data_IF_818358078589
#
_entry.id   IF_818358078589
#
_cell.length_a   1.000
_cell.length_b   1.000
_cell.length_c   1.000
_cell.angle_alpha   90.00
_cell.angle_beta   90.00
_cell.angle_gamma   90.00
#
_symmetry.space_group_name_H-M   'P 1'
#
loop_
_entity.id
_entity.type
_entity.pdbx_description
1 polymer ?
#
# COMPACT_ATOMS: atom_id res chain seq x y z
N UNK A 1 2.14 39.73 -5.63
CA UNK A 1 3.48 39.99 -4.27
C UNK A 1 2.94 41.34 -3.28
N UNK A 2 2.94 42.18 -3.76
CA UNK A 2 2.17 43.53 -3.25
C UNK A 2 1.29 43.06 -2.17
N UNK A 3 -0.02 42.92 -2.42
CA UNK A 3 -1.24 42.70 -2.02
C UNK A 3 -1.12 41.51 -0.32
N UNK A 4 -0.35 40.20 -1.08
CA UNK A 4 0.05 39.51 0.01
C UNK A 4 1.23 39.95 1.36
N UNK A 5 1.78 40.80 0.76
CA UNK A 5 2.58 41.64 1.55
C UNK A 5 2.00 42.28 2.88
N UNK A 6 0.91 43.03 2.21
CA UNK A 6 0.21 44.19 3.03
C UNK A 6 -0.85 43.16 3.73
N UNK A 7 -1.65 42.15 3.84
CA UNK A 7 -2.57 40.97 4.18
C UNK A 7 -1.18 40.39 5.32
N UNK A 8 -0.26 39.74 5.13
CA UNK A 8 0.69 39.67 6.02
C UNK A 8 0.97 40.41 7.08
N UNK A 9 1.19 41.89 7.08
CA UNK A 9 1.64 42.70 7.99
C UNK A 9 0.34 43.04 8.79
N UNK A 10 -0.89 43.24 8.04
CA UNK A 10 -2.37 43.34 8.68
C UNK A 10 -2.52 42.24 9.85
N UNK A 11 -2.19 41.16 9.65
CA UNK A 11 -2.71 40.23 10.20
C UNK A 11 -1.40 40.06 11.08
N UNK A 12 0.08 40.07 11.32
CA UNK A 12 0.97 40.11 12.67
C UNK A 12 0.74 41.51 13.35
N UNK A 13 -0.09 42.57 12.79
CA UNK A 13 0.06 43.80 14.03
C UNK A 13 -1.29 43.83 14.65
N UNK A 14 -2.49 42.91 14.18
CA UNK A 14 -3.74 42.38 14.72
C UNK A 14 -3.78 41.19 15.89
N UNK A 15 -2.33 40.27 15.79
CA UNK A 15 -2.11 39.35 16.85
C UNK A 15 -0.87 40.06 17.64
N UNK A 16 -0.29 40.84 17.65
CA UNK A 16 0.42 41.89 18.24
C UNK A 16 2.29 41.68 17.99
N UNK A 17 2.18 40.85 16.82
CA UNK A 17 3.81 40.99 16.25
C UNK A 17 3.98 42.27 15.23
N UNK A 18 4.78 43.00 16.97
CA UNK A 18 5.40 44.10 16.22
C UNK A 18 6.63 44.40 16.02
N UNK A 19 7.33 45.60 15.41
CA UNK A 19 8.55 45.85 15.98
C UNK A 19 9.90 44.78 15.51
N UNK A 20 10.87 45.00 15.98
CA UNK A 20 12.11 43.83 15.24
C UNK A 20 12.02 42.30 15.68
N UNK A 21 11.10 42.12 16.08
CA UNK A 21 10.89 40.73 16.32
C UNK A 21 9.37 40.45 14.58
N UNK A 22 8.62 41.31 14.35
CA UNK A 22 7.96 41.33 12.58
C UNK A 22 9.21 41.50 11.61
N UNK A 23 9.95 42.06 11.85
CA UNK A 23 11.24 42.54 10.84
C UNK A 23 12.29 40.94 10.38
N UNK A 24 12.24 41.12 12.19
CA UNK A 24 13.64 39.44 12.00
C UNK A 24 12.06 37.97 11.22
N UNK A 25 11.23 37.80 11.18
CA UNK A 25 9.97 36.38 10.69
C UNK A 25 10.18 37.31 9.73
N UNK A 26 9.80 38.47 8.73
CA UNK A 26 9.84 38.74 7.89
C UNK A 26 10.95 38.55 6.91
N UNK A 27 12.17 38.68 7.44
CA UNK A 27 13.84 38.68 6.94
C UNK A 27 13.92 37.04 6.40
N UNK A 28 13.76 36.11 7.60
CA UNK A 28 13.34 34.51 7.71
C UNK A 28 12.42 34.07 6.43
N UNK A 29 11.38 34.84 6.71
CA UNK A 29 10.33 34.41 5.27
C UNK A 29 10.70 34.80 4.22
N UNK A 30 11.54 35.98 4.12
CA UNK A 30 11.98 36.59 2.79
C UNK A 30 12.92 35.65 1.80
N UNK A 31 14.10 35.11 3.02
CA UNK A 31 15.20 33.53 2.65
C UNK A 31 14.38 32.99 2.17
N UNK A 32 13.25 32.14 2.96
CA UNK A 32 12.18 31.18 2.50
C UNK A 32 12.07 31.49 0.74
N UNK A 33 11.43 32.45 0.72
CA UNK A 33 10.64 32.50 -0.77
C UNK A 33 11.69 32.87 -1.64
N UNK A 34 12.85 33.29 -1.50
CA UNK A 34 14.04 33.33 -2.70
C UNK A 34 14.34 31.91 -2.64
N UNK A 35 14.09 30.90 -1.87
CA UNK A 35 14.67 29.70 -1.72
C UNK A 35 14.28 28.66 -3.13
N UNK A 36 12.76 29.53 -3.55
CA UNK A 36 12.36 28.43 -4.16
C UNK A 36 11.75 27.12 -3.82
N UNK A 37 11.11 26.57 -4.89
CA UNK A 37 11.14 25.44 -4.97
C UNK A 37 12.01 24.66 -5.44
N UNK A 38 12.73 23.81 -5.09
CA UNK A 38 14.27 23.89 -5.44
C UNK A 38 13.94 22.93 -6.83
N UNK A 39 13.72 23.60 -7.96
CA UNK A 39 13.97 23.32 -9.82
C UNK A 39 14.18 21.59 -10.15
N UNK A 40 15.96 21.05 -9.04
CA UNK A 40 16.09 19.61 -9.29
C UNK A 40 14.85 18.96 -8.19
N UNK A 41 14.19 19.27 -7.28
CA UNK A 41 13.10 18.08 -6.51
C UNK A 41 11.78 18.37 -7.75
N UNK A 42 11.36 19.21 -8.34
CA UNK A 42 10.56 19.61 -9.54
C UNK A 42 10.63 18.33 -10.52
N UNK A 43 12.23 18.56 -10.92
CA UNK A 43 12.74 17.40 -12.00
C UNK A 43 12.54 15.99 -11.76
N UNK A 44 12.67 16.18 -10.55
CA UNK A 44 13.11 14.56 -9.95
C UNK A 44 11.70 13.73 -10.01
N UNK A 45 11.01 14.56 -9.02
CA UNK A 45 9.20 14.12 -8.94
C UNK A 45 8.52 14.22 -10.74
N UNK A 46 8.66 14.56 -11.47
CA UNK A 46 8.17 15.07 -12.89
C UNK A 46 8.99 13.56 -13.79
N UNK A 47 10.20 12.86 -13.02
CA UNK A 47 10.45 12.07 -13.26
C UNK A 47 10.01 10.41 -12.83
N UNK A 48 9.76 10.16 -11.45
CA UNK A 48 9.47 9.79 -11.16
C UNK A 48 7.44 9.78 -11.37
N UNK A 49 6.95 10.84 -11.53
CA UNK A 49 5.60 10.27 -12.03
C UNK A 49 5.68 9.74 -13.56
N UNK A 50 6.54 9.99 -14.43
CA UNK A 50 6.38 9.80 -15.18
C UNK A 50 7.01 8.12 -15.24
N UNK A 51 7.90 7.78 -14.96
CA UNK A 51 8.01 6.84 -14.83
C UNK A 51 7.09 6.02 -14.46
N UNK A 52 6.12 6.10 -13.24
CA UNK A 52 5.34 5.49 -12.39
C UNK A 52 3.79 5.00 -13.27
N UNK A 53 3.82 6.36 -13.96
CA UNK A 53 2.76 6.90 -15.35
C UNK A 53 3.34 5.45 -16.16
N UNK A 54 4.38 5.40 -16.75
CA UNK A 54 4.52 4.40 -17.91
C UNK A 54 4.35 2.82 -17.13
N UNK A 55 4.94 2.55 -15.94
CA UNK A 55 5.13 1.37 -15.65
C UNK A 55 3.07 0.74 -15.42
N UNK A 56 2.37 1.97 -14.72
CA UNK A 56 1.05 1.76 -14.71
C UNK A 56 0.43 1.26 -16.02
N UNK A 57 0.60 2.27 -17.27
CA UNK A 57 0.27 1.59 -18.52
C UNK A 57 0.24 0.60 -19.42
N UNK A 58 1.75 0.07 -18.98
CA UNK A 58 2.61 -1.16 -19.92
C UNK A 58 2.52 -2.16 -18.94
N UNK A 59 2.23 -2.36 -17.34
CA UNK A 59 2.63 -3.80 -16.62
C UNK A 59 1.38 -3.65 -15.65
N UNK A 60 0.52 -2.93 -15.80
CA UNK A 60 -0.40 -2.89 -14.62
C UNK A 60 -1.12 -3.17 -13.45
N UNK A 61 -0.60 -4.83 -13.82
CA UNK A 61 -0.72 -6.24 -12.94
C UNK A 61 0.70 -5.96 -11.84
N UNK A 62 1.80 -6.20 -12.26
CA UNK A 62 2.89 -5.74 -11.82
C UNK A 62 3.25 -4.02 -11.18
N UNK A 63 2.38 -3.26 -11.67
CA UNK A 63 2.55 -1.95 -11.05
C UNK A 63 1.77 -2.43 -9.58
N UNK A 64 0.37 -2.95 -9.78
CA UNK A 64 -0.43 -3.43 -8.58
C UNK A 64 0.04 -3.84 -7.49
N UNK A 65 0.53 -4.93 -8.35
CA UNK A 65 1.27 -6.00 -6.93
C UNK A 65 2.43 -5.20 -6.14
N UNK A 66 3.49 -4.61 -6.54
CA UNK A 66 4.32 -3.54 -6.09
C UNK A 66 3.27 -2.93 -5.01
N UNK A 67 2.35 -1.89 -5.30
CA UNK A 67 1.83 -1.25 -4.20
C UNK A 67 1.49 -1.97 -3.34
N UNK A 68 0.21 -2.98 -3.80
CA UNK A 68 -0.24 -3.62 -2.46
C UNK A 68 1.31 -4.35 -1.66
N UNK A 69 2.49 -4.33 -1.55
CA UNK A 69 3.46 -5.12 -0.84
C UNK A 69 4.42 -4.03 -0.70
N UNK A 70 3.60 -2.72 -0.71
CA UNK A 70 4.16 -1.72 -0.16
C UNK A 70 3.53 -0.88 0.68
N UNK A 71 2.63 -1.57 1.28
CA UNK A 71 1.60 -0.98 2.17
C UNK A 71 2.32 -1.51 3.73
N UNK A 72 2.26 -0.66 4.85
CA UNK A 72 1.09 0.60 4.78
C UNK A 72 1.60 1.97 3.99
N UNK A 73 1.02 2.35 2.43
CA UNK A 73 1.57 3.38 1.90
C UNK A 73 0.14 4.42 2.16
N UNK A 74 0.24 5.95 2.27
CA UNK A 74 -0.40 7.07 2.29
C UNK A 74 -1.88 7.15 1.99
N UNK A 75 -2.41 7.48 1.09
CA UNK A 75 -3.95 7.87 1.24
C UNK A 75 -4.07 6.96 0.40
N UNK A 76 -4.45 5.75 -0.07
CA UNK A 76 -4.47 4.54 -1.01
C UNK A 76 -4.79 3.38 -0.18
N UNK A 77 -6.21 2.99 -0.23
CA UNK A 77 -6.15 1.52 0.77
C UNK A 77 -5.38 0.24 -0.36
N UNK A 78 -5.69 -0.62 0.17
CA UNK A 78 -5.14 -2.54 -0.72
C UNK A 78 -6.39 -2.20 -1.25
N UNK A 79 -7.65 -1.94 -0.81
CA UNK A 79 -9.16 -2.30 -1.63
C UNK A 79 -9.12 -1.52 -2.82
N UNK A 80 -8.80 0.11 -2.73
CA UNK A 80 -8.80 0.76 -3.85
C UNK A 80 -8.29 0.86 -4.91
N UNK A 81 -6.79 -0.01 -4.52
CA UNK A 81 -5.77 -0.46 -5.67
C UNK A 81 -6.42 -1.56 -6.53
N UNK A 82 -6.57 -2.73 -5.44
CA UNK A 82 -7.37 -4.14 -6.23
C UNK A 82 -8.79 -3.35 -7.34
N UNK A 83 -9.89 -2.50 -6.78
CA UNK A 83 -10.70 -1.97 -7.68
C UNK A 83 -10.43 -1.25 -8.85
N UNK A 84 -9.34 -0.09 -8.69
CA UNK A 84 -8.55 0.26 -9.99
C UNK A 84 -7.77 -0.66 -10.68
N UNK A 85 -7.22 -1.61 -10.16
CA UNK A 85 -6.53 -2.79 -11.19
C UNK A 85 -7.44 -3.20 -11.90
N UNK A 86 -8.91 -3.70 -11.43
CA UNK A 86 -9.61 -4.48 -11.86
C UNK A 86 -10.56 -3.68 -13.61
N UNK A 87 -10.35 -2.33 -12.78
CA UNK A 87 -10.98 -1.13 -14.14
C UNK A 87 -10.61 -1.08 -15.14
N UNK A 88 -8.77 -1.40 -15.07
CA UNK A 88 -7.98 -1.51 -16.32
C UNK A 88 -7.95 -2.97 -16.55
N UNK A 89 -8.68 -3.90 -16.58
CA UNK A 89 -8.56 -5.45 -17.47
C UNK A 89 -7.90 -6.36 -16.22
N UNK A 90 -7.45 -5.86 -15.23
CA UNK A 90 -6.20 -6.67 -14.54
C UNK A 90 -6.93 -7.94 -13.63
N UNK A 91 -6.73 -8.91 -14.21
CA UNK A 91 -7.40 -10.19 -13.01
C UNK A 91 -6.87 -10.35 -11.90
N UNK A 92 -7.50 -10.40 -10.77
CA UNK A 92 -7.23 -10.60 -9.33
C UNK A 92 -8.17 -11.34 -9.03
N UNK A 93 -6.89 -12.59 -8.53
CA UNK A 93 -7.67 -14.02 -7.46
C UNK A 93 -7.76 -13.25 -5.94
N UNK A 94 -8.54 -14.33 -5.10
CA UNK A 94 -8.29 -14.14 -3.81
C UNK A 94 -7.13 -14.85 -3.59
N UNK A 95 -7.39 -14.63 -1.91
CA UNK A 95 -6.39 -15.46 -1.05
C UNK A 95 -6.39 -17.08 -1.35
N UNK A 96 -5.33 -17.91 -1.15
CA UNK A 96 -5.48 -19.33 -1.37
C UNK A 96 -4.63 -20.08 -1.07
N UNK A 97 -5.42 -21.47 0.24
CA UNK A 97 -4.14 -21.98 0.73
C UNK A 97 -2.83 -22.48 0.41
N UNK A 98 -3.27 -23.27 -0.70
CA UNK A 98 -2.38 -23.78 -1.90
C UNK A 98 -1.26 -22.94 -2.03
N UNK A 99 -1.63 -22.10 -2.68
CA UNK A 99 -0.73 -21.55 -3.68
C UNK A 99 -0.12 -19.75 -3.29
N UNK A 100 -1.04 -19.01 -2.39
CA UNK A 100 -0.84 -17.92 -1.78
C UNK A 100 0.60 -17.80 -1.17
N UNK A 101 1.22 -16.61 -1.11
CA UNK A 101 2.68 -15.94 -0.28
C UNK A 101 2.17 -15.36 0.70
N UNK A 102 3.18 -14.54 1.04
CA UNK A 102 2.87 -13.65 2.00
C UNK A 102 2.31 -12.30 1.42
N UNK A 103 2.81 -11.91 0.45
CA UNK A 103 2.49 -10.84 -0.44
C UNK A 103 1.91 -10.94 -1.40
N UNK A 104 1.38 -10.32 -2.16
CA UNK A 104 1.13 -10.69 -3.58
C UNK A 104 1.82 -10.43 -4.74
N UNK A 105 1.54 -11.89 -5.82
CA UNK A 105 2.57 -11.97 -6.80
C UNK A 105 2.04 -12.62 -8.04
N UNK A 106 2.86 -12.36 -8.89
CA UNK A 106 1.79 -12.36 -10.45
C UNK A 106 1.44 -13.95 -10.64
N UNK A 107 1.19 -14.17 -11.23
CA UNK A 107 0.60 -15.35 -11.90
C UNK A 107 0.47 -15.25 -13.52
N UNK A 108 -0.09 -16.62 -14.57
CA UNK A 108 -0.62 -16.12 -15.77
C UNK A 108 0.63 -15.76 -16.59
N UNK A 109 2.00 -15.41 -16.69
CA UNK A 109 3.26 -15.05 -17.22
C UNK A 109 3.29 -13.30 -16.84
N UNK A 110 2.26 -13.16 -15.65
CA UNK A 110 2.96 -11.77 -15.20
C UNK A 110 1.38 -10.76 -15.48
N UNK A 111 0.27 -11.30 -16.28
CA UNK A 111 -1.03 -11.04 -16.15
C UNK A 111 -1.94 -10.70 -15.10
N UNK A 112 -2.26 -11.43 -14.46
CA UNK A 112 -2.78 -11.55 -13.38
C UNK A 112 -2.47 -11.51 -12.14
N UNK A 113 -3.02 -10.88 -10.88
CA UNK A 113 -2.52 -11.03 -9.33
C UNK A 113 -3.29 -11.63 -8.86
N UNK A 114 -2.17 -12.64 -7.72
CA UNK A 114 -2.51 -13.11 -6.48
C UNK A 114 -2.20 -12.72 -5.17
N UNK A 115 -3.68 -12.56 -4.68
CA UNK A 115 -3.20 -12.08 -2.90
C UNK A 115 -2.67 -12.34 -2.51
N UNK A 116 -2.00 -11.73 -1.32
CA UNK A 116 -1.10 -12.96 -0.20
C UNK A 116 -1.80 -12.36 1.57
N UNK A 117 -1.36 -13.22 1.91
CA UNK A 117 -2.18 -13.41 3.09
C UNK A 117 -1.92 -12.31 4.08
N UNK A 118 -0.94 -11.48 3.91
CA UNK A 118 -0.95 -10.30 4.00
C UNK A 118 -2.27 -9.48 4.20
N UNK A 119 -2.79 -10.03 3.06
CA UNK A 119 -4.30 -8.98 2.73
C UNK A 119 -5.59 -9.48 3.42
N UNK A 120 -5.17 -10.56 4.26
CA UNK A 120 -6.27 -11.19 5.10
C UNK A 120 -6.23 -10.47 6.63
N UNK A 121 -7.25 -9.62 6.86
CA UNK A 121 -7.21 -9.24 8.06
C UNK A 121 -6.48 -9.64 9.58
N UNK A 122 -6.04 -9.56 10.39
CA UNK A 122 -5.36 -10.16 11.09
C UNK A 122 -4.87 -11.42 11.28
N UNK A 123 -4.01 -11.66 9.76
CA UNK A 123 -2.89 -12.71 9.60
C UNK A 123 -1.72 -11.71 9.55
N UNK A 124 -0.97 -12.08 10.51
CA UNK A 124 0.13 -11.24 10.87
C UNK A 124 1.42 -11.87 9.66
N UNK A 125 2.27 -11.63 9.57
CA UNK A 125 3.65 -11.70 8.71
C UNK A 125 4.34 -13.31 9.27
N UNK A 126 4.29 -13.56 10.43
CA UNK A 126 4.80 -14.28 11.07
C UNK A 126 4.32 -15.60 10.66
N UNK A 127 2.77 -15.82 11.25
CA UNK A 127 2.03 -16.87 10.82
C UNK A 127 1.74 -16.95 9.13
N UNK A 128 1.45 -16.07 8.38
CA UNK A 128 1.57 -16.27 6.61
C UNK A 128 2.98 -16.90 6.35
N UNK A 129 4.10 -16.38 6.81
CA UNK A 129 5.35 -17.11 6.22
C UNK A 129 5.12 -18.77 6.90
N UNK A 130 4.50 -18.91 8.27
CA UNK A 130 4.83 -20.26 8.86
C UNK A 130 3.51 -21.07 8.04
N UNK A 131 2.46 -20.53 7.74
CA UNK A 131 1.72 -21.15 6.36
C UNK A 131 2.23 -21.48 5.38
N UNK A 132 3.29 -20.77 4.71
CA UNK A 132 3.91 -20.94 3.62
C UNK A 132 5.21 -22.28 3.65
N UNK A 133 6.16 -22.15 4.76
CA UNK A 133 6.95 -22.84 5.23
C UNK A 133 6.05 -24.40 5.21
N UNK A 134 5.34 -24.36 6.04
CA UNK A 134 4.45 -25.99 6.46
C UNK A 134 4.54 -26.41 4.65
N UNK A 135 3.39 -25.64 4.12
CA UNK A 135 3.09 -25.80 2.95
C UNK A 135 4.33 -26.51 1.92
N UNK A 136 5.26 -26.03 2.45
CA UNK A 136 6.20 -26.38 1.34
C UNK A 136 7.23 -27.58 1.32
N UNK A 137 6.86 -28.34 3.30
CA UNK A 137 6.85 -29.82 3.22
C UNK A 137 5.95 -30.44 2.59
N UNK A 138 4.42 -30.14 2.61
CA UNK A 138 3.43 -30.93 2.26
C UNK A 138 2.23 -30.19 1.62
N UNK A 139 1.56 -30.33 1.18
CA UNK A 139 0.13 -29.32 0.79
C UNK A 139 -0.77 -29.68 2.34
N UNK A 140 -1.86 -29.11 2.49
CA UNK A 140 -2.46 -29.21 3.48
C UNK A 140 -3.63 -30.37 3.38
N UNK A 141 -4.17 -31.22 4.08
CA UNK A 141 -5.19 -32.08 3.61
C UNK A 141 -6.36 -31.60 3.96
N UNK A 142 -6.35 -31.05 4.90
CA UNK A 142 -7.35 -30.50 5.88
C UNK A 142 -7.39 -29.08 6.48
N UNK A 143 -8.27 -28.57 7.37
CA UNK A 143 -8.46 -27.64 8.55
C UNK A 143 -7.96 -28.47 9.45
N UNK A 144 -7.81 -29.41 10.10
CA UNK A 144 -7.15 -30.48 11.47
C UNK A 144 -5.73 -30.24 11.18
N UNK A 145 -4.79 -30.34 9.78
CA UNK A 145 -4.09 -30.44 9.65
C UNK A 145 -3.50 -29.28 9.61
N UNK A 146 -4.26 -28.47 8.72
CA UNK A 146 -3.42 -27.04 9.01
C UNK A 146 -3.03 -26.54 10.80
N UNK A 147 -4.01 -26.98 11.31
CA UNK A 147 -4.69 -26.38 12.75
C UNK A 147 -2.99 -26.80 13.58
N UNK A 148 -3.08 -28.42 13.52
CA UNK A 148 -1.55 -29.29 13.93
C UNK A 148 -0.16 -29.04 13.16
N UNK A 149 -0.63 -28.49 12.02
CA UNK A 149 1.13 -27.73 11.67
C UNK A 149 1.02 -26.30 11.57
N UNK A 150 1.02 -25.61 11.76
CA UNK A 150 0.65 -23.84 11.82
C UNK A 150 0.39 -23.60 13.58
N UNK A 151 1.33 -23.69 14.39
CA UNK A 151 1.28 -23.36 15.85
C UNK A 151 0.96 -21.61 15.68
N UNK A 152 -0.29 -21.53 16.56
CA UNK A 152 -0.61 -20.19 16.50
C UNK A 152 -1.87 -19.63 15.68
N UNK A 153 -2.28 -20.72 15.37
CA UNK A 153 -3.41 -20.12 13.97
C UNK A 153 -4.49 -20.48 15.20
N UNK A 154 -5.56 -19.62 14.84
CA UNK A 154 -6.48 -19.19 16.01
C UNK A 154 -8.04 -19.77 15.02
N UNK A 155 -9.22 -19.90 15.51
CA UNK A 155 -10.66 -19.91 15.65
C UNK A 155 -10.73 -18.44 13.91
N UNK A 156 -10.03 -17.69 14.90
CA UNK A 156 -10.63 -16.02 14.31
C UNK A 156 -9.76 -15.86 13.08
N UNK A 157 -8.60 -16.65 13.02
CA UNK A 157 -7.36 -16.82 11.64
C UNK A 157 -8.20 -17.94 10.62
N UNK A 158 -8.93 -18.90 11.28
CA UNK A 158 -9.69 -19.67 10.49
C UNK A 158 -10.88 -18.88 9.66
N UNK A 159 -11.27 -18.26 10.35
CA UNK A 159 -12.48 -17.48 10.08
C UNK A 159 -12.34 -16.49 8.68
N UNK A 160 -11.34 -15.38 9.07
CA UNK A 160 -10.83 -14.90 8.49
C UNK A 160 -10.64 -15.22 6.91
N UNK A 161 -9.64 -16.37 7.00
CA UNK A 161 -9.10 -16.74 5.64
C UNK A 161 -10.50 -17.86 4.79
N UNK A 162 -11.76 -18.23 5.68
CA UNK A 162 -12.89 -18.96 5.19
C UNK A 162 -13.36 -17.80 4.57
N UNK A 163 -13.66 -16.56 5.30
CA UNK A 163 -14.19 -15.01 5.00
C UNK A 163 -13.46 -14.50 3.49
N UNK A 164 -12.13 -14.93 3.61
CA UNK A 164 -11.20 -14.27 2.13
C UNK A 164 -11.37 -15.42 1.26
N UNK A 165 -12.28 -16.53 1.30
CA UNK A 165 -12.33 -17.71 0.40
C UNK A 165 -10.71 -18.81 0.20
N UNK A 166 -9.74 -18.79 1.43
CA UNK A 166 -8.82 -19.48 1.12
C UNK A 166 -9.11 -20.39 0.62
N UNK A 167 -9.93 -21.63 1.24
CA UNK A 167 -10.07 -22.82 1.45
C UNK A 167 -10.91 -23.53 0.09
N UNK A 168 -11.12 -22.50 -0.41
CA UNK A 168 -12.24 -22.98 -1.79
C UNK A 168 -11.15 -24.01 -2.79
N UNK A 169 -10.45 -23.61 -3.41
CA UNK A 169 -9.23 -24.35 -4.34
C UNK A 169 -8.65 -25.45 -3.79
N UNK A 170 -8.08 -24.99 -2.68
CA UNK A 170 -7.15 -25.97 -2.15
C UNK A 170 -8.10 -27.26 -1.58
N UNK A 171 -8.65 -27.17 -0.27
CA UNK A 171 -9.42 -27.97 0.33
C UNK A 171 -10.91 -28.23 0.18
N UNK A 172 -11.53 -27.93 -1.26
CA UNK A 172 -12.96 -27.65 -1.87
C UNK A 172 -14.07 -26.87 -0.93
N UNK A 173 -13.19 -26.77 0.08
CA UNK A 173 -14.85 -26.08 1.47
C UNK A 173 -15.21 -24.06 0.62
N UNK A 174 -16.30 -24.54 0.41
CA UNK A 174 -17.10 -23.22 0.52
C UNK A 174 -16.95 -22.15 1.61
N UNK A 175 -17.16 -21.07 1.70
CA UNK A 175 -17.64 -19.99 2.61
C UNK A 175 -18.60 -20.28 3.27
#
# INVERSE_FOLDING_TARGET
>A
ARRQRQMCIRDRSERGITGDVADEIYTKMRAFANYGFPESHSVSFAYLVYASAWIKYHEPAAFCAALLNAQPMGFWSPHTLVRDARRHGVTVRGVDLGVSVQGATLEDGGSVIRLGFTSVRGLGSDLAEQIVEQRQHSMFDSLEDLVRRVPGITVAHLEALATAGAFEECLGLNR
#
